data_IF_265815904478
#
_entry.id   IF_265815904478
#
_cell.length_a   1.000
_cell.length_b   1.000
_cell.length_c   1.000
_cell.angle_alpha   90.00
_cell.angle_beta   90.00
_cell.angle_gamma   90.00
#
_symmetry.space_group_name_H-M   'P 1'
#
loop_
_entity.id
_entity.type
_entity.pdbx_description
1 polymer ?
#
# COMPACT_ATOMS: atom_id res chain seq x y z
N UNK A 1 2.09 -9.58 2.96
CA UNK A 1 1.91 -8.35 1.92
C UNK A 1 1.78 -7.34 3.04
N UNK A 2 2.85 -6.03 2.98
CA UNK A 2 2.85 -5.09 4.20
C UNK A 2 2.91 -3.47 2.98
N UNK A 3 1.52 -2.50 3.63
CA UNK A 3 1.87 -1.15 2.88
C UNK A 3 2.55 -0.03 3.93
N UNK A 4 3.77 0.37 3.33
CA UNK A 4 4.46 1.48 4.53
C UNK A 4 3.56 2.62 4.39
N UNK A 5 3.26 3.20 3.38
CA UNK A 5 3.21 4.70 3.54
C UNK A 5 1.39 4.37 3.75
N UNK A 6 1.17 5.01 5.20
CA UNK A 6 -0.13 4.77 5.96
C UNK A 6 -1.09 5.66 5.16
N UNK A 7 -1.08 7.10 4.63
CA UNK A 7 -1.10 8.09 3.92
C UNK A 7 -1.74 7.78 2.49
N UNK A 8 -1.15 7.15 1.97
CA UNK A 8 -1.45 6.44 0.47
C UNK A 8 -2.57 5.11 0.76
N UNK A 9 -1.98 4.39 2.14
CA UNK A 9 -2.76 2.93 2.09
C UNK A 9 -4.51 3.73 2.33
N UNK A 10 -4.42 5.08 3.35
CA UNK A 10 -5.75 5.34 3.77
C UNK A 10 -6.27 6.04 2.61
N UNK A 11 -5.82 6.76 1.34
CA UNK A 11 -6.39 7.20 0.04
C UNK A 11 -7.08 5.30 -0.35
N UNK A 12 -6.40 4.59 -0.12
CA UNK A 12 -7.08 3.46 -1.05
C UNK A 12 -8.30 2.74 -0.22
N UNK A 13 -8.38 3.00 0.77
CA UNK A 13 -9.50 2.75 1.32
C UNK A 13 -10.17 3.46 1.72
N UNK A 14 -10.19 5.01 1.24
CA UNK A 14 -11.25 6.18 0.91
C UNK A 14 -11.62 5.55 -0.15
N UNK A 15 -10.97 5.58 -1.42
CA UNK A 15 -11.25 5.43 -2.67
C UNK A 15 -12.41 4.33 -2.94
N UNK A 16 -12.15 3.35 -2.17
CA UNK A 16 -12.55 1.86 -2.52
C UNK A 16 -13.89 2.14 -1.57
N UNK A 17 -13.82 2.55 -0.37
CA UNK A 17 -15.55 3.15 0.67
C UNK A 17 -15.99 3.77 0.32
N UNK A 18 -15.96 4.83 -0.04
CA UNK A 18 -16.20 5.92 -0.40
C UNK A 18 -16.58 6.61 -1.76
N UNK A 19 -15.67 6.24 -2.64
CA UNK A 19 -15.99 6.17 -4.18
C UNK A 19 -16.61 5.68 -4.65
N UNK A 20 -16.66 4.52 -4.34
CA UNK A 20 -16.92 2.76 -4.59
C UNK A 20 -16.20 2.39 -5.62
N UNK A 21 -14.67 2.83 -5.94
CA UNK A 21 -13.70 2.77 -6.76
C UNK A 21 -12.79 1.39 -6.60
N UNK A 22 -12.81 0.25 -7.31
CA UNK A 22 -11.78 -0.52 -6.94
C UNK A 22 -10.58 -0.18 -6.97
N UNK A 23 -9.57 -0.92 -6.58
CA UNK A 23 -8.29 -0.75 -6.32
C UNK A 23 -7.28 -0.64 -7.71
N UNK A 24 -8.25 -1.91 -8.67
CA UNK A 24 -8.46 -2.63 -10.28
C UNK A 24 -8.74 -1.87 -11.37
N UNK A 25 -8.29 -0.98 -12.06
CA UNK A 25 -8.87 -0.77 -13.10
C UNK A 25 -8.32 -1.10 -14.29
N UNK A 26 -8.94 -1.86 -15.49
CA UNK A 26 -8.08 -1.43 -16.79
C UNK A 26 -8.05 -0.37 -17.45
N UNK A 27 -8.82 0.36 -16.99
CA UNK A 27 -8.34 1.75 -17.84
C UNK A 27 -7.39 2.65 -17.60
N UNK A 28 -6.74 2.58 -16.85
CA UNK A 28 -5.39 3.08 -16.43
C UNK A 28 -5.38 3.93 -15.05
N UNK A 29 -4.36 5.40 -15.38
CA UNK A 29 -4.40 6.00 -13.93
C UNK A 29 -6.06 6.67 -13.89
N UNK A 30 -6.03 6.84 -12.80
CA UNK A 30 -7.94 7.06 -12.40
C UNK A 30 -7.47 9.17 -11.90
N UNK A 31 -8.38 10.20 -12.03
CA UNK A 31 -8.23 11.17 -12.05
C UNK A 31 -8.55 11.69 -10.12
N UNK A 32 -7.29 12.92 -10.05
CA UNK A 32 -7.47 12.92 -8.54
C UNK A 32 -8.72 13.20 -8.02
N UNK A 33 -8.39 12.71 -6.75
CA UNK A 33 -9.75 12.42 -6.13
C UNK A 33 -9.74 13.62 -4.83
N UNK A 34 -11.04 14.69 -4.75
CA UNK A 34 -11.41 15.62 -3.55
C UNK A 34 -11.52 14.61 -2.69
N UNK A 35 -10.83 14.84 -1.52
CA UNK A 35 -11.03 13.88 0.01
C UNK A 35 -11.33 15.03 0.96
N UNK A 36 -12.92 14.57 1.38
CA UNK A 36 -13.40 14.93 2.70
C UNK A 36 -12.59 15.12 3.99
N UNK A 37 -11.89 15.75 4.22
CA UNK A 37 -10.51 15.85 5.46
C UNK A 37 -10.89 14.95 6.64
N UNK A 38 -12.39 15.37 7.31
CA UNK A 38 -12.45 14.31 8.15
C UNK A 38 -12.89 12.95 8.02
N UNK A 39 -13.47 12.49 7.20
CA UNK A 39 -13.86 11.25 6.70
C UNK A 39 -12.36 10.24 6.48
N UNK A 40 -11.29 11.15 5.37
CA UNK A 40 -10.11 10.81 5.42
C UNK A 40 -9.15 10.30 6.70
N UNK A 41 -9.17 11.03 7.72
CA UNK A 41 -8.68 10.88 8.82
C UNK A 41 -9.39 9.85 9.94
N UNK A 42 -10.28 9.43 9.78
CA UNK A 42 -10.74 8.38 9.84
C UNK A 42 -9.74 7.07 9.21
N UNK A 43 -10.23 6.87 8.02
CA UNK A 43 -9.21 5.75 7.12
C UNK A 43 -7.66 5.73 7.74
N UNK A 44 -7.00 7.06 7.70
CA UNK A 44 -6.19 7.22 8.08
C UNK A 44 -5.89 6.22 9.79
N UNK A 45 -6.56 6.54 10.53
CA UNK A 45 -6.97 5.76 11.88
C UNK A 45 -6.84 4.30 11.79
N UNK A 46 -7.86 4.44 10.45
CA UNK A 46 -7.88 2.42 10.10
C UNK A 46 -6.49 1.89 9.80
N UNK A 47 -6.19 2.65 8.85
CA UNK A 47 -4.97 1.91 8.09
C UNK A 47 -3.68 2.04 9.67
N UNK A 48 -3.12 2.68 10.20
CA UNK A 48 -2.66 2.65 11.19
C UNK A 48 -3.44 1.64 12.36
N UNK A 49 -4.80 1.29 12.61
CA UNK A 49 -4.95 0.07 13.05
C UNK A 49 -4.87 -1.57 12.40
N UNK A 50 -4.98 -1.20 11.57
CA UNK A 50 -4.75 -2.95 10.44
C UNK A 50 -3.43 -2.98 10.20
N UNK A 51 -2.61 -1.87 10.31
CA UNK A 51 -0.98 -2.13 10.58
C UNK A 51 -0.49 -2.49 12.17
N UNK A 52 -1.13 -1.95 13.01
CA UNK A 52 -0.83 -2.69 14.14
C UNK A 52 -1.11 -4.08 14.25
N UNK A 53 -2.30 -4.34 13.88
CA UNK A 53 -2.86 -5.54 14.22
C UNK A 53 -2.37 -6.78 13.04
N UNK A 54 -1.55 -6.56 11.75
CA UNK A 54 -0.69 -6.72 10.87
C UNK A 54 1.05 -7.37 11.72
N UNK A 55 1.16 -6.33 12.99
CA UNK A 55 2.69 -6.30 13.20
C UNK A 55 2.41 -7.50 14.35
N UNK A 56 1.12 -7.23 15.10
CA UNK A 56 0.77 -8.07 16.20
C UNK A 56 1.11 -10.02 15.70
N UNK A 57 0.02 -10.43 14.39
CA UNK A 57 -0.43 -10.91 13.97
C UNK A 57 1.30 -11.88 13.15
N UNK A 58 2.25 -10.98 12.83
CA UNK A 58 3.33 -10.96 12.34
C UNK A 58 4.30 -12.15 13.60
N UNK A 59 3.83 -10.93 14.76
CA UNK A 59 4.61 -11.72 15.82
C UNK A 59 4.16 -12.89 16.25
N UNK A 60 3.05 -13.77 16.34
CA UNK A 60 2.49 -14.59 16.86
C UNK A 60 2.79 -15.43 15.98
N UNK A 61 2.63 -15.19 14.09
CA UNK A 61 3.19 -16.11 13.47
C UNK A 61 4.49 -16.78 13.66
N UNK A 62 5.02 -15.87 14.30
CA UNK A 62 6.73 -15.98 14.34
C UNK A 62 7.22 -16.94 15.31
N UNK A 63 6.46 -16.62 16.22
CA UNK A 63 6.55 -17.57 17.85
C UNK A 63 5.95 -18.90 17.09
N UNK A 64 5.20 -19.06 16.59
CA UNK A 64 4.52 -20.11 16.45
C UNK A 64 5.10 -21.16 15.23
N UNK A 65 5.13 -20.35 14.14
CA UNK A 65 6.16 -21.24 12.86
C UNK A 65 7.67 -21.04 12.66
N UNK A 66 8.09 -19.84 13.42
CA UNK A 66 9.46 -19.66 13.91
C UNK A 66 10.02 -19.02 12.34
N UNK A 67 10.60 -17.89 12.36
CA UNK A 67 10.91 -16.75 11.35
C UNK A 67 11.34 -17.11 9.92
N UNK A 68 11.94 -18.35 10.26
CA UNK A 68 12.46 -19.44 8.66
C UNK A 68 11.24 -19.84 7.90
N UNK A 69 10.46 -19.74 8.11
CA UNK A 69 9.03 -20.65 8.09
C UNK A 69 8.39 -19.04 7.04
N UNK A 70 8.81 -18.07 7.48
CA UNK A 70 7.61 -17.20 7.17
C UNK A 70 8.66 -16.30 6.40
N UNK A 71 8.02 -15.31 5.17
CA UNK A 71 8.13 -14.10 4.40
C UNK A 71 7.52 -13.27 4.17
N UNK A 72 8.34 -12.15 4.22
CA UNK A 72 7.77 -11.03 4.61
C UNK A 72 7.83 -9.94 3.17
N UNK A 73 6.72 -9.96 2.46
CA UNK A 73 7.00 -8.84 1.45
C UNK A 73 6.18 -7.15 1.70
N UNK A 74 6.78 -6.55 1.18
CA UNK A 74 6.47 -5.06 1.03
C UNK A 74 5.21 -4.57 -0.12
N UNK A 75 4.37 -3.92 0.17
CA UNK A 75 3.90 -4.10 -0.87
C UNK A 75 4.52 -2.88 -2.33
N UNK A 76 5.35 -1.61 -1.68
CA UNK A 76 6.04 -1.15 -2.67
C UNK A 76 7.09 -1.59 -3.34
N UNK A 77 8.02 -2.79 -2.72
CA UNK A 77 8.48 -3.47 -3.47
C UNK A 77 7.99 -4.32 -4.45
N UNK A 78 6.59 -4.52 -4.47
CA UNK A 78 5.57 -5.47 -5.29
C UNK A 78 5.14 -4.79 -6.12
N UNK A 79 5.03 -3.63 -6.17
CA UNK A 79 4.25 -2.61 -7.67
C UNK A 79 5.61 -2.07 -8.47
N UNK A 80 6.69 -1.88 -8.12
CA UNK A 80 7.20 -1.45 -8.99
C UNK A 80 7.75 -2.39 -9.80
N UNK A 81 8.17 -2.49 -11.39
CA UNK A 81 8.53 -3.42 -12.43
C UNK A 81 9.80 -4.41 -11.96
N UNK A 82 10.71 -3.71 -11.33
CA UNK A 82 11.93 -4.31 -10.80
C UNK A 82 12.38 -5.05 -9.54
N UNK A 83 11.28 -4.03 -8.54
CA UNK A 83 11.27 -4.67 -6.80
C UNK A 83 10.48 -6.09 -7.47
N UNK A 84 9.41 -6.02 -8.33
CA UNK A 84 8.32 -7.21 -8.60
C UNK A 84 9.47 -8.30 -8.82
N UNK A 85 10.41 -8.15 -9.85
CA UNK A 85 11.25 -9.50 -10.63
C UNK A 85 12.01 -9.87 -8.97
N UNK A 86 13.06 -8.95 -8.33
CA UNK A 86 13.56 -9.82 -7.02
C UNK A 86 13.10 -10.16 -5.83
N UNK A 87 11.69 -9.89 -5.62
CA UNK A 87 10.64 -10.27 -4.62
C UNK A 87 10.33 -11.50 -5.10
N UNK A 88 9.62 -11.71 -6.78
CA UNK A 88 9.46 -12.78 -6.49
C UNK A 88 10.91 -13.97 -6.81
N UNK A 89 11.76 -13.56 -7.33
CA UNK A 89 12.47 -14.43 -7.49
C UNK A 89 13.35 -14.65 -5.99
N UNK A 90 13.08 -13.88 -4.71
CA UNK A 90 13.18 -14.22 -3.51
C UNK A 90 12.31 -15.12 -2.85
N UNK A 91 11.25 -15.27 -3.51
CA UNK A 91 10.00 -15.99 -2.72
C UNK A 91 9.85 -17.33 -3.36
N UNK A 92 10.07 -17.23 -5.16
CA UNK A 92 10.80 -18.49 -5.39
C UNK A 92 11.82 -19.37 -4.39
N UNK A 93 12.69 -18.42 -4.44
CA UNK A 93 13.66 -19.17 -3.28
C UNK A 93 13.14 -19.65 -1.90
N UNK A 94 12.66 -18.68 -1.43
CA UNK A 94 12.15 -19.17 -0.04
C UNK A 94 11.37 -20.83 -0.44
N UNK A 95 10.17 -20.72 -1.46
CA UNK A 95 9.27 -21.51 -1.47
C UNK A 95 9.99 -22.94 -2.37
N UNK A 96 11.41 -23.17 -2.32
CA UNK A 96 12.20 -23.98 -3.49
C UNK A 96 11.30 -24.19 -4.40
N UNK A 97 10.54 -23.01 -5.22
CA UNK A 97 10.35 -23.37 -6.86
C UNK A 97 11.10 -22.72 -7.65
N UNK A 98 12.09 -23.52 -8.56
CA UNK A 98 12.43 -23.44 -9.97
C UNK A 98 11.75 -23.28 -11.02
N UNK A 99 12.62 -22.09 -11.84
CA UNK A 99 11.68 -22.10 -13.26
C UNK A 99 10.39 -21.02 -13.27
N UNK A 100 10.48 -20.44 -12.37
CA UNK A 100 8.77 -19.45 -12.29
C UNK A 100 9.64 -18.54 -13.44
N UNK A 101 8.07 -18.46 -14.03
CA UNK A 101 7.78 -17.53 -15.59
C UNK A 101 6.61 -16.57 -14.94
N UNK A 102 6.80 -15.40 -14.77
CA UNK A 102 5.45 -14.49 -14.43
C UNK A 102 5.20 -13.97 -15.92
N UNK A 103 3.76 -13.74 -16.29
CA UNK A 103 3.34 -13.16 -16.99
C UNK A 103 2.68 -11.94 -16.24
N UNK A 104 2.98 -10.80 -17.17
CA UNK A 104 2.77 -9.16 -17.25
C UNK A 104 1.90 -9.20 -16.52
N UNK A 105 1.43 -8.69 -15.32
CA UNK A 105 0.08 -8.11 -15.16
C UNK A 105 -0.63 -7.36 -15.91
N UNK A 106 -1.75 -7.82 -16.43
CA UNK A 106 -2.94 -6.85 -17.26
C UNK A 106 -3.35 -5.71 -16.22
N UNK A 107 -3.24 -5.31 -14.88
CA UNK A 107 -3.49 -5.21 -14.29
C UNK A 107 -2.53 -3.83 -14.07
N UNK A 108 -3.10 -2.28 -14.38
CA UNK A 108 -1.82 -1.39 -14.02
C UNK A 108 -2.44 -0.81 -12.94
N UNK A 109 -1.29 -0.26 -12.05
CA UNK A 109 -1.73 0.75 -11.07
C UNK A 109 -2.57 2.25 -11.10
N UNK A 110 -3.73 1.93 -10.52
CA UNK A 110 -4.63 3.02 -10.64
C UNK A 110 -4.61 4.03 -10.02
N UNK A 111 -3.71 4.32 -8.99
CA UNK A 111 -3.55 5.61 -8.39
C UNK A 111 -2.00 6.68 -8.90
N UNK A 112 -1.92 7.10 -9.11
CA UNK A 112 -0.43 8.10 -9.38
C UNK A 112 0.29 7.99 -8.55
N UNK A 113 1.79 7.82 -8.32
CA UNK A 113 2.95 7.49 -7.28
C UNK A 113 2.84 8.85 -6.90
N UNK A 114 2.95 9.87 -7.04
CA UNK A 114 2.88 11.23 -6.15
C UNK A 114 1.00 11.01 -5.23
N UNK A 115 1.28 11.57 -3.93
CA UNK A 115 -0.43 11.96 -3.32
C UNK A 115 -0.76 13.30 -3.73
N UNK A 116 0.20 14.19 -4.48
CA UNK A 116 0.02 15.56 -4.65
C UNK A 116 -0.83 15.59 -6.25
N UNK A 117 -0.50 14.35 -6.89
CA UNK A 117 -1.08 14.05 -8.23
C UNK A 117 -2.63 13.47 -7.81
N UNK A 118 -2.47 12.48 -6.65
CA UNK A 118 -4.19 11.79 -6.57
C UNK A 118 -5.24 12.62 -5.89
N UNK A 119 -4.82 13.38 -5.13
CA UNK A 119 -5.41 14.25 -4.35
C UNK A 119 -5.71 16.28 -4.54
N UNK A 120 -7.47 16.44 -5.29
CA UNK A 120 -7.26 17.76 -5.75
C UNK A 120 -6.85 18.24 -4.57
N UNK A 121 -7.26 18.42 -3.35
CA UNK A 121 -7.40 19.46 -2.49
C UNK A 121 -5.79 18.87 -1.02
N UNK A 122 -4.71 19.01 -2.19
CA UNK A 122 -3.91 17.97 -1.58
C UNK A 122 -3.11 19.16 -0.38
N UNK A 123 -3.13 20.08 -0.89
CA UNK A 123 -2.27 21.26 0.34
C UNK A 123 -2.96 21.27 1.36
N UNK A 124 -4.49 21.43 1.56
CA UNK A 124 -5.07 20.82 3.06
C UNK A 124 -4.76 19.90 3.78
N UNK A 125 -4.84 18.65 2.86
CA UNK A 125 -4.37 17.47 3.57
C UNK A 125 -2.78 17.11 3.74
N UNK A 126 -2.20 18.56 3.40
CA UNK A 126 -0.14 18.51 3.54
C UNK A 126 -0.60 19.44 5.34
N UNK A 127 -1.11 20.32 4.90
CA UNK A 127 -1.51 21.37 6.14
C UNK A 127 -1.72 20.42 7.49
N UNK A 128 -2.91 19.73 7.28
CA UNK A 128 -3.88 19.15 8.55
C UNK A 128 -2.40 17.79 9.12
N UNK A 129 -1.57 17.52 8.05
CA UNK A 129 -1.02 16.47 8.77
C UNK A 129 0.55 17.16 8.84
N UNK A 130 0.73 18.41 8.70
CA UNK A 130 2.05 18.89 8.98
C UNK A 130 2.42 18.72 10.96
N UNK A 131 3.96 18.63 11.14
CA UNK A 131 3.96 19.04 12.53
C UNK A 131 3.47 17.33 13.01
N UNK A 132 2.81 16.42 12.55
CA UNK A 132 2.62 15.21 13.04
C UNK A 132 3.59 13.94 12.74
N UNK A 133 3.43 12.59 12.90
CA UNK A 133 4.41 11.79 12.48
C UNK A 133 3.88 10.87 11.37
N UNK A 134 2.72 11.40 10.91
CA UNK A 134 2.51 11.19 9.10
C UNK A 134 3.15 12.14 8.10
N UNK A 135 3.52 13.00 8.54
CA UNK A 135 4.16 14.55 7.73
C UNK A 135 5.13 13.38 6.58
N UNK A 136 5.67 12.85 7.14
CA UNK A 136 6.81 12.09 6.24
C UNK A 136 6.24 11.35 4.95
N UNK A 137 4.89 10.68 5.01
CA UNK A 137 4.49 9.97 4.02
C UNK A 137 3.49 10.49 3.05
N UNK A 138 3.96 12.36 3.13
CA UNK A 138 3.13 13.05 2.07
C UNK A 138 4.19 13.19 0.97
N UNK A 139 5.37 12.69 1.21
CA UNK A 139 6.54 13.39 0.39
C UNK A 139 6.99 12.03 0.14
N UNK A 140 6.55 10.74 0.50
CA UNK A 140 7.28 8.95 -0.14
C UNK A 140 6.09 8.75 -1.15
#
# INVERSE_FOLDING_TARGET
LQRTNRIKHALSLYRYHEEGKSQFDKSGVRPPSEVDLEVFHRWVKESVALHRQSKAFWKEAVDMLGRDALARVKYEDFIDEAGKVETMERLAGFLDINGLSYAASVFKKATPDSLEAAVVNFDELADRYRGTKFAKFLTE
#
